data_IF_944631119960
#
_entry.id   IF_944631119960
#
_cell.length_a   1.000
_cell.length_b   1.000
_cell.length_c   1.000
_cell.angle_alpha   90.00
_cell.angle_beta   90.00
_cell.angle_gamma   90.00
#
_symmetry.space_group_name_H-M   'P 1'
#
loop_
_entity.id
_entity.type
_entity.pdbx_description
1 polymer ?
#
# COMPACT_ATOMS: atom_id res chain seq x y z
N UNK A 1 6.22 -19.88 99.15
CA UNK A 1 6.20 -20.97 98.81
C UNK A 1 5.67 -21.03 96.96
N UNK A 2 6.52 -21.24 96.95
CA UNK A 2 6.49 -21.71 94.85
C UNK A 2 5.75 -21.55 94.36
N UNK A 3 5.92 -20.66 93.05
CA UNK A 3 5.93 -21.42 91.79
C UNK A 3 5.97 -20.41 90.77
N UNK A 4 7.15 -19.85 90.26
CA UNK A 4 7.41 -19.72 88.66
C UNK A 4 6.95 -20.41 87.75
N UNK A 5 6.15 -19.91 86.67
CA UNK A 5 6.01 -20.33 85.46
C UNK A 5 5.49 -19.82 84.33
N UNK A 6 7.30 -18.87 83.45
CA UNK A 6 7.04 -18.34 82.33
C UNK A 6 6.33 -18.98 81.24
N UNK A 7 5.14 -18.29 80.73
CA UNK A 7 4.85 -18.13 79.03
C UNK A 7 4.65 -17.18 78.36
N UNK A 8 5.35 -17.74 76.98
CA UNK A 8 6.13 -17.21 76.31
C UNK A 8 4.98 -15.76 75.36
N UNK A 9 5.82 -14.76 75.31
CA UNK A 9 5.69 -13.45 74.25
C UNK A 9 5.25 -13.90 72.93
N UNK A 10 3.60 -13.57 72.47
CA UNK A 10 3.25 -13.84 70.93
C UNK A 10 2.45 -11.92 70.49
N UNK A 11 3.82 -11.28 69.70
CA UNK A 11 3.93 -10.30 69.05
C UNK A 11 3.88 -10.77 67.98
N UNK A 12 2.26 -10.33 67.51
CA UNK A 12 1.36 -10.47 65.66
C UNK A 12 1.50 -9.11 65.31
N UNK A 13 2.85 -9.33 64.51
CA UNK A 13 2.95 -8.30 63.31
C UNK A 13 2.16 -8.85 62.55
N UNK A 14 1.32 -7.89 62.27
CA UNK A 14 0.10 -8.17 60.86
C UNK A 14 0.47 -7.15 59.97
N UNK A 15 2.16 -8.24 58.99
CA UNK A 15 2.43 -7.86 58.21
C UNK A 15 1.67 -7.83 57.07
N UNK A 16 0.90 -7.00 55.91
CA UNK A 16 0.42 -6.58 54.88
C UNK A 16 0.93 -7.50 53.89
N UNK A 17 -0.76 -8.06 53.58
CA UNK A 17 -0.37 -8.59 51.77
C UNK A 17 -1.12 -7.50 51.40
N UNK A 18 -0.45 -6.59 50.89
CA UNK A 18 -1.40 -6.03 49.83
C UNK A 18 -0.69 -6.95 48.66
N UNK A 19 -2.14 -7.84 48.35
CA UNK A 19 -1.97 -8.56 46.94
C UNK A 19 -1.86 -6.92 45.50
N UNK A 20 -0.91 -6.87 45.76
CA UNK A 20 -0.65 -6.70 43.91
C UNK A 20 -1.62 -7.28 43.41
N UNK A 21 -2.96 -7.44 42.53
CA UNK A 21 -3.45 -8.17 41.89
C UNK A 21 -3.16 -7.35 40.81
N UNK A 22 -2.25 -8.06 40.16
CA UNK A 22 -1.70 -7.66 38.70
C UNK A 22 -3.17 -7.63 38.09
N UNK A 23 -4.39 -7.18 38.18
CA UNK A 23 -4.94 -7.15 37.20
C UNK A 23 -5.25 -7.71 35.73
N UNK A 24 -4.62 -9.03 35.60
CA UNK A 24 -4.91 -9.29 33.96
C UNK A 24 -5.88 -9.26 33.85
N UNK A 25 -6.27 -7.87 33.62
CA UNK A 25 -7.77 -7.70 32.88
C UNK A 25 -7.10 -8.05 31.35
N UNK A 26 -8.27 -8.85 30.34
CA UNK A 26 -8.21 -9.54 28.99
C UNK A 26 -8.13 -8.34 28.05
N UNK A 27 -6.45 -8.38 27.21
CA UNK A 27 -6.49 -7.16 26.31
C UNK A 27 -6.23 -8.16 25.20
N UNK A 28 -7.15 -7.85 24.29
CA UNK A 28 -6.23 -8.14 23.15
C UNK A 28 -5.49 -7.06 22.64
N UNK A 29 -4.11 -7.85 22.42
CA UNK A 29 -2.45 -7.47 21.98
C UNK A 29 -2.42 -7.45 20.84
N UNK A 30 -2.34 -6.00 20.01
CA UNK A 30 -1.59 -6.05 19.08
C UNK A 30 -0.90 -5.31 18.54
N UNK A 31 0.13 -6.05 18.04
CA UNK A 31 1.70 -5.41 17.51
C UNK A 31 1.81 -5.24 15.77
N UNK A 32 1.55 -4.22 15.93
CA UNK A 32 1.65 -3.25 14.30
C UNK A 32 3.21 -2.82 14.27
N UNK A 33 3.69 -3.92 13.17
CA UNK A 33 4.92 -3.59 12.46
C UNK A 33 5.00 -2.48 10.99
N UNK A 34 4.32 -1.40 11.31
CA UNK A 34 4.69 -0.97 9.95
C UNK A 34 5.83 -0.55 9.41
N UNK A 35 6.30 -1.13 8.51
CA UNK A 35 7.80 -0.57 7.37
C UNK A 35 6.98 1.02 6.64
N UNK A 36 8.12 1.80 6.81
CA UNK A 36 8.15 3.03 5.74
C UNK A 36 7.38 4.24 6.33
N UNK A 37 7.14 4.62 7.54
CA UNK A 37 6.37 5.48 7.98
C UNK A 37 5.06 5.91 7.78
N UNK A 38 4.57 4.88 7.28
CA UNK A 38 2.80 5.01 7.64
C UNK A 38 2.11 5.48 8.90
N UNK A 39 1.49 6.08 8.93
CA UNK A 39 0.76 7.12 10.26
C UNK A 39 -0.54 6.22 10.14
N UNK A 40 -0.96 5.09 11.24
CA UNK A 40 -2.51 4.83 11.64
C UNK A 40 -2.75 5.79 12.72
N UNK A 41 -4.05 6.68 12.71
CA UNK A 41 -4.45 7.25 13.96
C UNK A 41 -5.78 6.22 14.45
N UNK A 42 -6.66 5.51 13.81
CA UNK A 42 -7.25 4.78 13.67
C UNK A 42 -7.65 3.37 13.39
N UNK A 43 -7.89 2.27 14.04
CA UNK A 43 -8.17 1.31 14.02
C UNK A 43 -9.64 0.68 14.53
N UNK A 44 -10.30 0.24 13.44
CA UNK A 44 -12.09 -0.48 13.66
C UNK A 44 -11.70 -1.36 13.79
N UNK A 45 -12.56 -2.14 15.10
CA UNK A 45 -12.65 -3.43 14.96
C UNK A 45 -14.22 -3.95 15.37
N UNK A 46 -14.32 -5.35 14.87
CA UNK A 46 -15.46 -6.14 15.02
C UNK A 46 -15.31 -7.68 15.45
N UNK A 47 -16.21 -8.01 16.46
CA UNK A 47 -16.19 -9.32 17.06
C UNK A 47 -17.72 -9.38 16.74
N UNK A 48 -17.54 -11.02 16.38
CA UNK A 48 -18.94 -11.75 16.16
C UNK A 48 -18.51 -12.88 16.48
N UNK A 49 -19.55 -13.85 16.44
CA UNK A 49 -19.82 -15.05 17.28
C UNK A 49 -21.03 -15.49 17.59
N UNK A 50 -21.35 -16.64 17.74
CA UNK A 50 -22.42 -17.30 18.79
C UNK A 50 -23.69 -16.44 18.43
N UNK A 51 -23.97 -15.85 17.67
CA UNK A 51 -25.53 -15.74 17.14
C UNK A 51 -25.82 -14.15 17.94
N UNK A 52 -24.93 -13.36 18.40
CA UNK A 52 -24.62 -11.81 19.43
C UNK A 52 -24.85 -11.43 18.40
N UNK A 53 -25.30 -10.15 18.39
CA UNK A 53 -25.23 -8.64 17.78
C UNK A 53 -23.31 -8.18 17.79
N UNK A 54 -23.05 -7.76 16.29
CA UNK A 54 -21.60 -7.48 16.49
C UNK A 54 -21.24 -6.38 17.33
N UNK A 55 -20.00 -7.07 18.18
CA UNK A 55 -19.80 -6.08 19.33
C UNK A 55 -18.63 -4.98 18.05
N UNK A 56 -18.39 -3.75 17.99
CA UNK A 56 -17.61 -3.16 17.15
C UNK A 56 -17.16 -1.44 17.30
N UNK A 57 -15.96 -1.47 17.57
CA UNK A 57 -15.60 -0.13 18.07
C UNK A 57 -14.34 0.59 16.86
N UNK A 58 -13.69 2.02 17.80
CA UNK A 58 -12.58 2.11 16.90
C UNK A 58 -11.66 2.36 18.12
N UNK A 59 -10.33 2.23 17.76
CA UNK A 59 -9.12 2.27 18.71
C UNK A 59 -8.16 3.78 18.10
N UNK A 60 -8.10 4.61 18.73
CA UNK A 60 -7.29 5.76 18.32
C UNK A 60 -5.92 5.45 18.57
N UNK A 61 -4.74 5.21 17.77
CA UNK A 61 -3.36 4.75 17.79
C UNK A 61 -2.68 6.12 17.12
N UNK A 62 -3.03 7.36 17.18
CA UNK A 62 -2.24 8.20 16.61
C UNK A 62 -1.44 9.14 17.71
N UNK A 63 -1.68 8.46 18.93
CA UNK A 63 -0.38 9.35 19.83
C UNK A 63 1.10 8.20 19.86
N UNK A 64 2.02 8.89 19.52
CA UNK A 64 3.68 8.12 19.26
C UNK A 64 3.42 6.91 20.75
N UNK A 65 3.61 5.37 20.19
CA UNK A 65 3.91 4.48 20.85
C UNK A 65 2.46 3.88 21.09
N UNK A 66 1.31 4.62 20.79
CA UNK A 66 0.33 3.67 21.06
C UNK A 66 0.23 2.19 20.38
N UNK A 67 -0.30 1.62 21.08
CA UNK A 67 -0.94 0.26 20.70
C UNK A 67 -2.47 0.37 19.94
N UNK A 68 -2.47 -0.89 19.54
CA UNK A 68 -4.02 -1.12 18.36
C UNK A 68 -4.90 -1.96 19.59
N UNK A 69 -4.68 -2.14 20.66
CA UNK A 69 -5.22 -2.94 22.07
C UNK A 69 -6.69 -2.47 22.67
N UNK A 70 -7.61 -3.60 22.86
CA UNK A 70 -8.74 -2.86 23.69
C UNK A 70 -9.16 -4.48 24.17
N UNK A 71 -9.62 -3.92 25.18
CA UNK A 71 -9.96 -5.07 26.49
C UNK A 71 -11.80 -5.14 26.30
N UNK A 72 -12.39 -6.54 25.97
CA UNK A 72 -13.58 -6.57 25.68
C UNK A 72 -14.01 -7.27 26.52
N UNK A 73 -14.92 -6.94 27.82
CA UNK A 73 -16.08 -7.49 28.16
C UNK A 73 -17.20 -7.80 28.11
N UNK A 74 -17.98 -9.03 28.78
CA UNK A 74 -19.79 -9.06 28.26
C UNK A 74 -19.47 -10.67 27.46
N UNK A 75 -18.35 -11.08 26.83
CA UNK A 75 -18.49 -12.27 25.98
C UNK A 75 -19.11 -13.61 26.83
N UNK A 76 -20.24 -13.95 26.07
CA UNK A 76 -20.62 -15.14 26.65
C UNK A 76 -19.14 -16.81 26.31
N UNK A 77 -19.12 -17.48 27.39
CA UNK A 77 -18.13 -18.74 27.39
C UNK A 77 -18.96 -19.71 25.91
N UNK A 78 -17.85 -19.30 25.12
CA UNK A 78 -18.05 -20.31 23.78
C UNK A 78 -16.95 -20.07 22.69
N UNK A 79 -16.91 -20.81 21.83
CA UNK A 79 -15.97 -21.29 21.29
C UNK A 79 -15.76 -20.22 19.63
N UNK A 80 -14.67 -20.47 18.83
CA UNK A 80 -15.43 -19.21 17.63
C UNK A 80 -15.69 -18.22 17.20
N UNK A 81 -15.19 -17.27 17.87
CA UNK A 81 -15.53 -16.12 18.19
C UNK A 81 -14.52 -15.37 16.93
N UNK A 82 -14.86 -14.64 15.91
CA UNK A 82 -13.68 -13.81 15.60
C UNK A 82 -13.65 -12.18 15.69
N UNK A 83 -12.61 -11.88 15.71
CA UNK A 83 -12.55 -10.82 15.71
C UNK A 83 -11.75 -10.10 14.14
N UNK A 84 -12.20 -9.19 14.07
CA UNK A 84 -11.81 -8.44 12.62
C UNK A 84 -11.60 -7.13 12.77
N UNK A 85 -9.84 -6.67 12.81
CA UNK A 85 -9.78 -5.58 12.53
C UNK A 85 -8.99 -4.66 11.16
N UNK A 86 -9.30 -3.80 11.19
CA UNK A 86 -9.08 -2.77 9.85
C UNK A 86 -8.85 -0.98 9.97
N UNK A 87 -7.83 -0.78 9.37
CA UNK A 87 -7.15 0.52 9.22
C UNK A 87 -6.82 1.07 8.15
N UNK A 88 -7.12 2.39 7.47
CA UNK A 88 -6.54 2.82 6.60
C UNK A 88 -5.49 4.19 7.28
N UNK A 89 -4.28 4.23 6.94
CA UNK A 89 -3.60 5.31 6.75
C UNK A 89 -4.28 6.47 6.82
N UNK A 90 -3.11 7.90 7.40
CA UNK A 90 -3.32 9.23 7.45
C UNK A 90 -3.48 10.03 6.47
N UNK A 91 -2.57 9.10 4.98
CA UNK A 91 -2.69 9.97 3.76
C UNK A 91 -3.79 9.12 2.98
N UNK A 92 -4.45 8.10 3.33
CA UNK A 92 -5.65 7.43 3.03
C UNK A 92 -4.78 6.59 1.85
N UNK A 93 -3.22 6.28 1.38
CA UNK A 93 -2.77 5.61 0.65
C UNK A 93 -2.46 3.94 1.13
N UNK A 94 -2.52 3.16 1.93
CA UNK A 94 -2.14 2.06 2.84
C UNK A 94 -4.16 1.42 3.54
N UNK A 95 -4.03 1.01 3.22
CA UNK A 95 -5.30 0.13 3.73
C UNK A 95 -4.81 -1.30 4.24
N UNK A 96 -4.95 -1.54 5.27
CA UNK A 96 -4.72 -2.47 6.59
C UNK A 96 -5.96 -3.49 6.96
N UNK A 97 -6.21 -5.15 6.95
CA UNK A 97 -7.02 -5.91 7.32
C UNK A 97 -6.47 -6.96 8.06
N UNK A 98 -6.71 -7.36 8.67
CA UNK A 98 -6.69 -8.91 9.68
C UNK A 98 -7.37 -9.91 10.51
N UNK A 99 -7.64 -10.35 10.86
CA UNK A 99 -8.42 -11.23 11.35
C UNK A 99 -7.63 -12.44 12.29
N UNK A 100 -8.30 -12.55 13.63
CA UNK A 100 -8.54 -14.13 14.60
C UNK A 100 -9.58 -14.74 15.16
N UNK A 101 -9.57 -15.86 15.40
CA UNK A 101 -10.28 -17.03 16.32
C UNK A 101 -9.89 -17.30 17.56
N UNK A 102 -10.59 -17.29 18.40
CA UNK A 102 -10.21 -17.02 19.31
C UNK A 102 -11.65 -17.99 20.47
N UNK A 103 -11.65 -18.67 21.68
CA UNK A 103 -12.48 -19.01 22.52
C UNK A 103 -12.85 -18.46 23.83
N UNK A 104 -13.75 -18.14 24.43
CA UNK A 104 -13.75 -17.45 25.13
C UNK A 104 -14.11 -18.61 26.61
N UNK A 105 -13.58 -18.58 27.75
CA UNK A 105 -13.90 -19.79 28.85
C UNK A 105 -14.26 -18.32 30.00
N UNK A 106 -15.10 -19.07 31.54
CA UNK A 106 -15.51 -18.32 32.17
C UNK A 106 -14.44 -17.95 33.40
N UNK A 107 -14.32 -16.31 33.20
CA UNK A 107 -13.13 -15.77 34.41
C UNK A 107 -11.82 -16.51 34.06
N UNK A 108 -11.42 -16.62 32.65
CA UNK A 108 -10.26 -16.67 32.13
C UNK A 108 -10.08 -15.42 31.01
N UNK A 109 -8.84 -14.61 30.94
CA UNK A 109 -8.40 -13.78 30.18
C UNK A 109 -7.74 -14.66 28.72
N UNK A 110 -8.80 -14.89 27.65
CA UNK A 110 -8.34 -14.67 26.30
C UNK A 110 -7.60 -14.44 25.72
N UNK A 111 -5.96 -13.83 26.00
CA UNK A 111 -4.73 -13.01 25.20
C UNK A 111 -5.27 -13.82 23.01
N UNK A 112 -5.52 -12.61 22.40
CA UNK A 112 -5.72 -12.96 21.14
C UNK A 112 -4.97 -11.50 20.20
N UNK A 113 -3.67 -12.17 19.33
CA UNK A 113 -2.74 -11.70 18.36
C UNK A 113 -3.94 -11.31 17.14
N UNK A 114 -3.94 -10.40 16.43
CA UNK A 114 -4.34 -10.18 15.17
C UNK A 114 -3.28 -9.55 14.41
N UNK A 115 -3.02 -9.68 13.25
CA UNK A 115 -1.67 -9.43 12.05
C UNK A 115 -2.61 -8.92 11.33
N UNK A 116 -2.23 -7.44 11.41
CA UNK A 116 -3.18 -6.78 10.17
C UNK A 116 -1.87 -6.61 9.36
N UNK A 117 -2.44 -7.25 7.68
CA UNK A 117 -1.75 -7.33 6.46
C UNK A 117 -2.37 -5.90 5.77
N UNK A 118 -0.60 -4.98 4.99
CA UNK A 118 -1.20 -3.79 4.52
C UNK A 118 -0.87 -3.76 3.11
N UNK A 119 -1.60 -3.13 2.50
CA UNK A 119 -1.50 -3.15 1.37
C UNK A 119 -1.66 -1.13 0.24
N UNK A 120 -0.48 -0.66 0.29
CA UNK A 120 -0.59 0.68 -0.52
C UNK A 120 -1.86 0.45 -1.64
N UNK A 121 -2.43 1.42 -2.02
CA UNK A 121 -3.30 2.08 -2.68
C UNK A 121 -2.74 1.76 -4.35
N UNK A 122 -3.66 1.44 -5.07
CA UNK A 122 -2.46 1.25 -6.58
C UNK A 122 -2.45 2.79 -7.50
N UNK A 123 -1.50 3.05 -7.16
CA UNK A 123 -1.47 4.14 -8.31
C UNK A 123 -0.77 4.29 -9.83
N UNK A 124 -1.98 4.38 -10.33
CA UNK A 124 -1.98 3.99 -11.63
C UNK A 124 -1.15 5.21 -12.44
N UNK A 125 -0.08 5.17 -12.86
CA UNK A 125 0.70 6.52 -13.80
C UNK A 125 -0.44 6.73 -15.44
N UNK A 126 -0.40 7.48 -15.50
CA UNK A 126 -1.53 7.41 -17.11
C UNK A 126 0.15 8.38 -17.60
N UNK A 127 0.14 7.70 -19.02
CA UNK A 127 1.04 8.46 -20.16
C UNK A 127 0.41 9.18 -20.78
N UNK A 128 0.83 10.36 -21.35
CA UNK A 128 0.16 11.23 -22.02
C UNK A 128 0.83 11.49 -23.31
N UNK A 129 0.60 10.76 -24.73
CA UNK A 129 1.45 10.53 -26.04
C UNK A 129 0.88 11.76 -26.92
N UNK A 130 1.51 12.64 -27.07
CA UNK A 130 1.26 13.71 -28.30
C UNK A 130 2.10 12.97 -29.40
N UNK A 131 1.45 12.30 -30.47
CA UNK A 131 2.05 11.95 -31.83
C UNK A 131 1.25 13.51 -32.17
N UNK A 132 2.75 13.79 -33.23
CA UNK A 132 2.69 14.34 -34.51
C UNK A 132 2.31 13.78 -35.83
N UNK A 133 1.38 14.03 -36.08
CA UNK A 133 1.28 13.51 -38.05
C UNK A 133 2.19 14.48 -38.97
N UNK A 134 3.08 13.66 -39.44
CA UNK A 134 4.13 14.29 -40.36
C UNK A 134 3.29 13.39 -41.80
N UNK A 135 3.00 14.71 -42.75
CA UNK A 135 2.80 14.18 -44.18
C UNK A 135 4.14 13.55 -44.70
N UNK A 136 4.34 12.96 -46.05
CA UNK A 136 5.09 12.88 -46.58
C UNK A 136 5.40 13.89 -47.87
N UNK A 137 6.30 14.46 -48.52
CA UNK A 137 6.85 15.48 -49.27
C UNK A 137 6.20 14.39 -51.02
N UNK A 138 5.57 15.29 -51.50
CA UNK A 138 4.79 14.75 -53.10
C UNK A 138 5.49 15.08 -54.12
N UNK A 139 5.90 13.97 -54.43
CA UNK A 139 6.37 14.58 -56.24
C UNK A 139 5.34 14.72 -56.75
N UNK A 140 5.58 16.18 -57.17
CA UNK A 140 4.65 16.82 -58.40
C UNK A 140 4.96 16.73 -60.01
N UNK A 141 6.46 16.50 -60.22
CA UNK A 141 6.68 16.68 -61.70
C UNK A 141 8.16 16.02 -61.61
N UNK A 142 8.77 15.40 -62.87
CA UNK A 142 9.81 15.28 -63.41
C UNK A 142 9.93 15.60 -64.68
N UNK A 143 10.84 16.36 -65.15
CA UNK A 143 10.97 16.27 -66.44
C UNK A 143 12.73 15.88 -67.17
N UNK A 144 12.60 14.99 -67.96
CA UNK A 144 14.26 15.03 -68.53
C UNK A 144 14.32 14.85 -70.24
N UNK A 145 14.96 15.93 -70.14
CA UNK A 145 15.54 16.20 -71.87
C UNK A 145 16.76 16.56 -72.42
N UNK A 146 17.37 15.57 -73.20
CA UNK A 146 16.75 14.88 -73.98
C UNK A 146 16.74 13.58 -73.82
N UNK A 147 15.76 12.91 -73.81
CA UNK A 147 15.63 11.03 -73.38
C UNK A 147 17.15 10.78 -74.40
N UNK A 148 17.85 11.05 -75.10
CA UNK A 148 18.99 10.44 -75.35
C UNK A 148 19.77 11.18 -76.09
N UNK A 149 21.44 11.34 -76.09
CA UNK A 149 21.65 12.48 -76.61
C UNK A 149 23.31 11.28 -76.81
N UNK A 150 24.21 11.91 -77.37
CA UNK A 150 25.41 11.58 -78.17
C UNK A 150 26.49 11.84 -77.09
N UNK A 151 27.86 10.92 -77.14
CA UNK A 151 28.77 10.96 -76.05
C UNK A 151 29.48 12.23 -75.80
N UNK A 152 29.28 13.24 -74.27
CA UNK A 152 29.79 13.63 -74.49
C UNK A 152 28.91 15.56 -74.53
N UNK A 153 27.47 15.10 -75.03
CA UNK A 153 26.47 15.48 -74.36
C UNK A 153 25.59 15.81 -73.30
N UNK A 154 25.22 16.75 -72.73
CA UNK A 154 24.38 16.38 -71.60
C UNK A 154 22.70 16.33 -71.62
N UNK A 155 22.43 15.57 -70.08
CA UNK A 155 20.96 15.49 -70.29
C UNK A 155 20.12 16.08 -69.32
N UNK A 156 18.87 17.08 -69.32
CA UNK A 156 19.00 18.22 -68.50
C UNK A 156 17.61 17.05 -67.43
N UNK A 157 17.84 17.34 -65.96
CA UNK A 157 16.97 16.91 -64.99
C UNK A 157 16.56 17.90 -64.19
N UNK A 158 15.16 17.76 -64.26
CA UNK A 158 14.28 18.75 -63.25
C UNK A 158 13.08 17.92 -62.41
N UNK A 159 13.63 18.02 -61.16
CA UNK A 159 12.38 17.46 -60.11
C UNK A 159 11.82 18.63 -59.45
N UNK A 160 10.05 18.74 -58.77
CA UNK A 160 9.79 19.43 -58.27
C UNK A 160 8.56 18.66 -57.51
N UNK A 161 8.76 19.13 -56.08
CA UNK A 161 8.25 18.32 -55.32
C UNK A 161 7.24 19.17 -54.55
N UNK A 162 6.53 19.00 -53.65
CA UNK A 162 5.87 19.67 -52.37
C UNK A 162 5.86 19.17 -50.85
N UNK A 163 5.84 19.49 -49.93
CA UNK A 163 5.43 18.89 -48.49
C UNK A 163 4.66 19.87 -48.12
N UNK A 164 3.73 19.83 -47.41
CA UNK A 164 2.17 20.04 -47.14
C UNK A 164 2.75 21.07 -45.55
N UNK A 165 3.64 20.54 -44.82
CA UNK A 165 4.02 21.22 -43.77
C UNK A 165 5.49 21.78 -43.94
N UNK A 166 5.98 22.03 -45.22
CA UNK A 166 6.66 22.58 -45.42
C UNK A 166 8.48 22.17 -44.95
N UNK A 167 7.96 21.30 -44.80
CA UNK A 167 9.51 20.00 -44.60
C UNK A 167 11.02 20.56 -45.58
N UNK A 168 11.92 20.91 -45.42
CA UNK A 168 12.79 20.54 -46.78
C UNK A 168 13.44 19.27 -47.60
N UNK A 169 13.01 19.72 -48.84
CA UNK A 169 13.21 18.27 -50.17
C UNK A 169 14.32 18.46 -50.37
N UNK A 170 14.77 17.47 -49.77
CA UNK A 170 16.33 17.02 -50.86
C UNK A 170 16.11 15.98 -51.81
N UNK A 171 16.70 16.69 -53.31
CA UNK A 171 16.98 15.68 -54.31
C UNK A 171 18.04 14.92 -54.63
N UNK A 172 18.01 13.68 -54.80
CA UNK A 172 19.32 12.76 -55.26
C UNK A 172 19.03 12.00 -56.54
N UNK A 173 19.93 12.53 -57.30
CA UNK A 173 20.17 11.58 -58.78
C UNK A 173 21.09 10.44 -59.06
N UNK A 174 20.82 9.40 -59.83
CA UNK A 174 21.21 8.76 -59.69
C UNK A 174 21.52 7.98 -61.18
N UNK A 175 22.88 7.44 -61.73
CA UNK A 175 22.76 6.57 -63.15
C UNK A 175 23.34 5.41 -63.07
N UNK A 176 23.62 4.89 -63.98
CA UNK A 176 24.67 3.90 -64.39
C UNK A 176 25.27 4.04 -64.91
N UNK A 177 25.91 5.35 -65.63
CA UNK A 177 26.97 6.13 -66.50
C UNK A 177 26.50 7.50 -66.43
N UNK A 178 27.79 7.95 -66.53
CA UNK A 178 27.90 9.91 -67.05
C UNK A 178 27.66 10.32 -65.28
N UNK A 179 27.26 11.48 -65.28
CA UNK A 179 27.63 12.56 -64.06
C UNK A 179 26.85 13.31 -64.09
N UNK A 180 26.03 13.89 -62.82
CA UNK A 180 25.01 14.70 -62.80
C UNK A 180 26.16 15.84 -61.96
N UNK A 181 25.75 16.82 -61.77
CA UNK A 181 26.10 18.28 -61.44
C UNK A 181 25.26 19.11 -60.92
#
# INVERSE_FOLDING_TARGET
>A
MRWLVSWLFSAVLFAGCGADSSDNTGGLSLQLELANGVEIDEVSYSITGNGMAPMAGTINTGAPGSTASVEIYGLEAAENYKVEMTAVSTDGETSCSGSARFDVAVGISTEVMVILNCKPNEQYGGVRVNGKLNFCADLIKVIVSPLQTSVGNQIDVFAKAADLEGDEIEYLWTGTGGSFA
#
